data_IF_717247286038
#
_entry.id   IF_717247286038
#
_cell.length_a   1.000
_cell.length_b   1.000
_cell.length_c   1.000
_cell.angle_alpha   90.00
_cell.angle_beta   90.00
_cell.angle_gamma   90.00
#
_symmetry.space_group_name_H-M   'P 1'
#
loop_
_entity.id
_entity.type
_entity.pdbx_description
1 polymer ?
#
# COMPACT_ATOMS: atom_id res chain seq x y z
N UNK A 1 1.06 -24.81 -13.03
CA UNK A 1 2.65 -23.95 -12.31
C UNK A 1 2.24 -24.80 -10.91
N UNK A 2 2.98 -25.04 -10.04
CA UNK A 2 2.82 -24.93 -8.83
C UNK A 2 3.95 -23.91 -7.48
N UNK A 3 3.27 -23.16 -7.06
CA UNK A 3 4.29 -21.94 -6.66
C UNK A 3 3.84 -21.80 -4.84
N UNK A 4 5.16 -21.82 -4.52
CA UNK A 4 5.15 -21.27 -3.47
C UNK A 4 5.16 -19.99 -2.83
N UNK A 5 4.46 -19.24 -2.08
CA UNK A 5 4.75 -17.78 -1.94
C UNK A 5 5.32 -18.03 -0.19
N UNK A 6 6.30 -17.58 -0.03
CA UNK A 6 6.95 -17.48 0.97
C UNK A 6 6.67 -15.90 1.83
N UNK A 7 6.00 -15.72 2.96
CA UNK A 7 6.09 -14.27 4.00
C UNK A 7 6.36 -14.76 5.24
N UNK A 8 7.51 -13.74 5.39
CA UNK A 8 7.93 -13.42 6.70
C UNK A 8 6.85 -13.21 7.83
N UNK A 9 5.87 -12.28 7.31
CA UNK A 9 5.21 -11.23 8.16
C UNK A 9 4.02 -11.07 7.63
N UNK A 10 3.21 -12.22 7.60
CA UNK A 10 1.87 -12.84 6.86
C UNK A 10 0.39 -12.26 8.04
N UNK A 11 0.24 -11.38 7.78
CA UNK A 11 -0.70 -10.33 8.40
C UNK A 11 -1.20 -9.20 7.82
N UNK A 12 -1.90 -8.22 7.62
CA UNK A 12 -2.48 -7.13 7.24
C UNK A 12 -2.49 -7.22 5.76
N UNK A 13 -1.94 -6.33 5.00
CA UNK A 13 -2.56 -6.19 3.39
C UNK A 13 -1.68 -7.26 2.88
N UNK A 14 -0.63 -7.80 3.49
CA UNK A 14 0.65 -9.07 2.70
C UNK A 14 -0.59 -10.04 3.13
N UNK A 15 -1.26 -10.36 4.10
CA UNK A 15 -1.99 -11.65 3.89
C UNK A 15 -3.47 -11.83 2.91
N UNK A 16 -3.61 -10.47 3.18
CA UNK A 16 -5.14 -9.96 2.46
C UNK A 16 -5.03 -10.36 0.69
N UNK A 17 -3.90 -9.74 0.36
CA UNK A 17 -3.17 -10.13 -1.21
C UNK A 17 -2.88 -11.31 -1.54
N UNK A 18 -1.80 -12.21 -0.48
CA UNK A 18 -1.96 -13.38 -1.34
C UNK A 18 -2.89 -14.37 -0.86
N UNK A 19 -3.87 -14.17 -0.30
CA UNK A 19 -4.80 -15.05 0.26
C UNK A 19 -5.63 -14.97 -0.55
N UNK A 20 -6.16 -13.42 -1.11
CA UNK A 20 -7.05 -13.51 -2.09
C UNK A 20 -6.24 -13.90 -3.68
N UNK A 21 -5.06 -13.76 -4.55
CA UNK A 21 -4.54 -14.10 -5.08
C UNK A 21 -4.84 -15.70 -5.41
N UNK A 22 -4.37 -16.07 -3.96
CA UNK A 22 -4.64 -17.79 -3.99
C UNK A 22 -5.96 -18.74 -4.91
N UNK A 23 -7.00 -17.50 -4.02
CA UNK A 23 -8.29 -17.88 -4.50
C UNK A 23 -8.75 -17.68 -5.67
N UNK A 24 -7.77 -16.59 -6.64
CA UNK A 24 -8.53 -16.35 -7.77
C UNK A 24 -7.31 -16.93 -8.61
N UNK A 25 -6.17 -17.05 -8.95
CA UNK A 25 -5.30 -18.17 -9.42
C UNK A 25 -5.66 -19.08 -10.23
N UNK A 26 -5.39 -19.06 -11.65
CA UNK A 26 -5.56 -21.16 -12.05
C UNK A 26 -4.04 -21.95 -11.63
N UNK A 27 -3.22 -21.32 -11.04
CA UNK A 27 -2.22 -21.72 -10.40
C UNK A 27 -2.54 -22.79 -9.14
N UNK A 28 -1.26 -23.80 -8.58
CA UNK A 28 -1.64 -24.07 -7.12
C UNK A 28 -0.37 -23.40 -6.17
N UNK A 29 -1.44 -22.44 -5.39
CA UNK A 29 -0.70 -21.66 -4.62
C UNK A 29 -0.15 -22.62 -3.12
N UNK A 30 0.52 -22.59 -2.81
CA UNK A 30 0.83 -22.83 -0.92
C UNK A 30 1.66 -21.67 -0.98
N UNK A 31 1.49 -21.63 0.60
CA UNK A 31 1.71 -20.24 1.35
C UNK A 31 2.58 -21.11 2.41
N UNK A 32 3.95 -20.50 2.75
CA UNK A 32 4.96 -20.73 3.75
C UNK A 32 5.08 -19.71 4.30
N UNK A 33 4.65 -19.19 5.74
CA UNK A 33 4.67 -18.36 6.49
C UNK A 33 4.69 -18.42 7.80
N UNK A 34 5.54 -17.14 8.53
CA UNK A 34 5.97 -16.58 9.86
C UNK A 34 4.43 -15.46 10.32
N UNK A 35 3.67 -15.30 11.76
CA UNK A 35 3.34 -14.81 12.25
C UNK A 35 3.36 -13.32 11.60
N UNK A 36 2.56 -12.01 11.60
CA UNK A 36 3.05 -10.89 11.68
C UNK A 36 3.37 -10.21 12.80
N UNK A 37 4.46 -10.29 13.12
CA UNK A 37 4.99 -9.53 14.87
C UNK A 37 5.82 -9.77 14.00
N UNK A 38 7.14 -8.39 14.96
CA UNK A 38 8.50 -8.21 15.35
C UNK A 38 9.30 -8.35 13.70
N UNK A 39 8.31 -7.56 12.70
CA UNK A 39 8.88 -7.12 11.00
C UNK A 39 10.59 -7.18 11.38
N UNK A 40 10.89 -6.49 12.10
CA UNK A 40 12.66 -5.92 12.09
C UNK A 40 13.17 -7.70 12.11
N UNK A 41 12.74 -8.15 13.32
CA UNK A 41 13.27 -9.60 13.58
C UNK A 41 13.09 -10.53 12.18
N UNK A 42 11.79 -10.38 11.57
CA UNK A 42 11.33 -11.27 10.64
C UNK A 42 12.39 -11.10 9.01
N UNK A 43 12.63 -9.60 9.20
CA UNK A 43 13.73 -9.33 7.88
C UNK A 43 14.94 -10.33 8.50
N UNK A 44 15.49 -9.97 9.46
CA UNK A 44 17.02 -10.44 9.64
C UNK A 44 16.64 -12.28 9.75
N UNK A 45 15.94 -12.77 10.47
CA UNK A 45 16.04 -13.97 11.06
C UNK A 45 14.69 -14.99 10.38
N UNK A 46 13.93 -14.35 9.91
CA UNK A 46 12.90 -15.57 9.44
C UNK A 46 13.14 -16.35 8.15
N UNK A 47 14.07 -16.11 7.33
CA UNK A 47 14.81 -16.84 5.84
C UNK A 47 15.01 -18.22 6.70
N UNK A 48 16.49 -18.54 8.06
CA UNK A 48 16.46 -19.55 8.44
C UNK A 48 15.13 -20.69 9.28
N UNK A 49 14.65 -20.25 9.69
CA UNK A 49 12.93 -20.62 9.85
C UNK A 49 12.75 -21.27 8.68
N UNK A 50 12.31 -20.65 7.72
CA UNK A 50 11.62 -20.64 6.71
C UNK A 50 12.54 -21.46 5.44
N UNK A 51 13.51 -21.29 5.36
CA UNK A 51 14.52 -22.31 4.83
C UNK A 51 14.31 -23.81 5.64
N UNK A 52 14.33 -24.19 6.70
CA UNK A 52 14.09 -25.44 7.27
C UNK A 52 13.13 -26.10 7.31
N UNK A 53 11.96 -25.11 7.17
CA UNK A 53 10.34 -26.26 7.07
C UNK A 53 10.46 -26.10 5.35
N UNK A 54 11.24 -25.28 4.31
CA UNK A 54 10.83 -25.41 3.11
C UNK A 54 11.65 -26.82 2.65
N UNK A 55 12.73 -27.32 3.36
CA UNK A 55 13.31 -28.04 2.64
C UNK A 55 12.69 -29.54 3.68
N UNK A 56 12.10 -29.53 4.88
CA UNK A 56 11.70 -30.41 5.30
C UNK A 56 10.25 -30.60 4.74
N UNK A 57 9.69 -29.92 3.74
CA UNK A 57 8.70 -30.03 3.00
C UNK A 57 8.89 -31.50 1.77
N UNK A 58 10.11 -31.23 1.16
CA UNK A 58 10.39 -32.23 0.04
C UNK A 58 9.85 -32.23 -1.11
N UNK A 59 9.32 -31.26 -1.54
CA UNK A 59 8.22 -30.42 -2.75
C UNK A 59 9.19 -29.75 -3.51
N UNK A 60 9.18 -29.77 -4.85
CA UNK A 60 9.15 -29.14 -5.51
C UNK A 60 7.99 -27.98 -6.25
N UNK A 61 8.36 -26.98 -6.31
CA UNK A 61 8.15 -25.58 -6.90
C UNK A 61 8.63 -25.07 -8.04
N UNK A 62 7.70 -24.52 -9.22
CA UNK A 62 8.05 -23.94 -10.61
C UNK A 62 8.34 -22.32 -10.24
N UNK A 63 7.47 -22.22 -9.27
CA UNK A 63 8.13 -20.37 -8.72
C UNK A 63 8.08 -20.38 -7.38
N UNK A 64 9.21 -19.58 -6.71
CA UNK A 64 9.21 -19.31 -5.68
C UNK A 64 8.94 -17.78 -5.36
N UNK A 65 7.61 -17.30 -5.43
CA UNK A 65 7.16 -16.15 -5.16
C UNK A 65 7.57 -15.04 -3.43
N UNK A 66 8.60 -14.51 -3.29
CA UNK A 66 8.53 -14.21 -1.51
C UNK A 66 8.45 -12.46 -1.69
N UNK A 67 7.93 -12.24 -0.52
CA UNK A 67 7.62 -10.73 -0.52
C UNK A 67 8.97 -9.76 0.08
N UNK A 68 8.96 -8.82 0.13
CA UNK A 68 9.89 -7.79 0.14
C UNK A 68 10.85 -7.89 1.58
N UNK A 69 10.16 -8.28 2.67
CA UNK A 69 10.31 -8.94 3.86
C UNK A 69 11.59 -10.28 4.28
N UNK A 70 11.54 -10.92 3.49
CA UNK A 70 12.29 -11.81 2.89
C UNK A 70 13.99 -11.63 3.11
N UNK A 71 15.14 -11.97 3.76
CA UNK A 71 16.02 -11.81 3.47
C UNK A 71 16.79 -13.31 2.18
N UNK A 72 16.31 -12.98 1.08
CA UNK A 72 16.24 -13.91 0.04
C UNK A 72 17.51 -14.08 -0.08
N UNK A 73 18.96 -13.57 -0.32
CA UNK A 73 20.06 -14.13 -0.69
C UNK A 73 20.68 -15.58 0.49
N UNK A 74 19.69 -14.81 1.61
CA UNK A 74 19.96 -16.19 2.67
C UNK A 74 19.15 -17.22 2.63
N UNK A 75 18.22 -17.11 2.33
CA UNK A 75 17.43 -17.92 2.04
C UNK A 75 17.50 -19.03 1.06
N UNK A 76 18.51 -18.14 -0.28
CA UNK A 76 18.71 -19.11 -1.65
C UNK A 76 19.91 -19.90 -1.09
N UNK A 77 20.90 -19.02 -0.12
CA UNK A 77 22.25 -19.80 -0.13
C UNK A 77 21.47 -21.13 1.20
N UNK A 78 20.79 -21.10 1.75
CA UNK A 78 20.64 -22.62 2.86
C UNK A 78 19.84 -23.74 1.85
N UNK A 79 18.74 -23.16 1.00
CA UNK A 79 17.93 -24.39 0.17
C UNK A 79 18.51 -23.85 -1.76
N UNK A 80 20.18 -24.01 -1.63
CA UNK A 80 20.41 -24.06 -2.93
C UNK A 80 20.32 -25.30 -4.21
N UNK A 81 20.14 -26.38 -3.53
CA UNK A 81 19.69 -27.55 -4.00
C UNK A 81 18.38 -27.66 -4.15
N UNK A 82 17.34 -27.06 -3.40
CA UNK A 82 16.11 -27.36 -3.29
C UNK A 82 15.54 -26.65 -4.64
N UNK A 83 15.68 -25.40 -4.72
CA UNK A 83 15.38 -24.31 -5.63
C UNK A 83 15.92 -23.83 -6.60
N UNK A 84 16.86 -24.97 -7.17
CA UNK A 84 17.60 -24.93 -8.65
C UNK A 84 17.46 -24.77 -10.18
N UNK A 85 15.71 -25.52 -9.54
CA UNK A 85 15.03 -25.55 -10.80
C UNK A 85 14.08 -24.88 -10.90
N UNK A 86 13.84 -23.81 -9.55
CA UNK A 86 12.60 -22.83 -9.44
C UNK A 86 12.72 -21.91 -10.01
N UNK A 87 12.46 -20.98 -10.79
CA UNK A 87 12.54 -19.09 -10.60
C UNK A 87 11.93 -18.68 -9.26
N UNK A 88 12.69 -17.38 -9.10
CA UNK A 88 12.85 -16.93 -7.66
C UNK A 88 11.85 -15.50 -7.88
N UNK A 89 11.17 -14.98 -7.43
CA UNK A 89 10.34 -13.54 -7.87
C UNK A 89 10.01 -13.09 -6.67
N UNK A 90 10.60 -11.97 -6.43
CA UNK A 90 9.98 -11.34 -5.30
C UNK A 90 9.12 -10.05 -5.79
N UNK A 91 8.37 -9.95 -4.94
CA UNK A 91 7.09 -9.35 -5.09
C UNK A 91 7.43 -8.07 -3.66
N UNK A 92 6.99 -6.87 -4.58
CA UNK A 92 7.67 -5.51 -3.54
C UNK A 92 6.44 -4.57 -3.07
N UNK A 93 6.01 -4.99 -1.97
CA UNK A 93 4.37 -4.21 -1.28
C UNK A 93 4.93 -3.06 -0.51
N UNK A 94 6.21 -3.11 -0.32
CA UNK A 94 7.46 -1.49 0.08
C UNK A 94 8.90 -1.73 0.11
N UNK A 95 9.30 -0.45 0.25
CA UNK A 95 10.92 -0.94 0.69
C UNK A 95 11.45 0.20 1.81
N UNK A 96 13.01 -0.65 2.53
CA UNK A 96 13.45 0.32 3.55
C UNK A 96 14.01 1.28 2.89
N UNK A 97 14.37 1.44 1.70
CA UNK A 97 15.26 2.50 1.04
C UNK A 97 14.44 3.84 1.61
N UNK A 98 13.15 3.66 1.76
CA UNK A 98 12.19 4.82 1.13
C UNK A 98 11.31 4.84 2.46
N UNK A 99 11.51 4.00 3.22
CA UNK A 99 10.70 4.05 4.74
C UNK A 99 11.33 5.28 5.44
N UNK A 100 10.21 6.37 5.64
CA UNK A 100 10.57 7.47 5.69
C UNK A 100 10.31 7.79 7.74
N UNK A 101 11.38 7.83 8.43
CA UNK A 101 11.74 7.86 10.08
C UNK A 101 10.80 9.16 10.28
N UNK A 102 9.91 8.96 11.52
CA UNK A 102 9.27 10.12 12.20
C UNK A 102 10.60 11.07 12.87
N UNK A 103 10.10 12.20 12.15
CA UNK A 103 10.76 13.18 12.65
C UNK A 103 12.03 13.71 14.16
N UNK A 104 11.07 12.80 14.83
CA UNK A 104 12.05 12.73 16.36
C UNK A 104 12.94 11.20 16.20
N UNK A 105 13.06 10.65 15.32
CA UNK A 105 14.23 9.50 15.48
C UNK A 105 14.98 9.82 15.25
N UNK A 106 16.34 9.59 16.43
CA UNK A 106 17.43 9.70 15.94
C UNK A 106 18.09 9.48 14.84
N UNK A 107 19.24 10.29 14.25
CA UNK A 107 20.35 9.75 13.08
C UNK A 107 20.57 8.42 13.76
N UNK A 108 21.08 8.24 14.96
CA UNK A 108 21.81 6.63 15.35
C UNK A 108 20.79 5.92 14.72
N UNK A 109 19.28 5.90 14.81
CA UNK A 109 18.30 5.05 14.39
C UNK A 109 18.12 4.84 12.82
N UNK A 110 18.41 5.73 12.14
CA UNK A 110 18.34 5.64 10.58
C UNK A 110 19.56 5.26 10.30
N UNK A 111 20.79 5.29 10.74
CA UNK A 111 21.86 4.05 10.31
C UNK A 111 22.00 2.94 11.08
N UNK A 112 20.98 2.04 12.10
CA UNK A 112 20.75 1.00 12.16
C UNK A 112 19.57 0.57 11.14
N UNK A 113 19.23 1.24 10.46
CA UNK A 113 17.65 0.93 9.63
C UNK A 113 18.18 0.75 8.30
N UNK A 114 18.97 1.30 7.94
CA UNK A 114 20.01 1.04 6.20
C UNK A 114 20.37 -0.47 5.81
N UNK A 115 20.46 -1.04 6.78
CA UNK A 115 20.30 -2.50 6.60
C UNK A 115 19.89 -3.53 6.35
N UNK A 116 18.25 -3.07 6.73
CA UNK A 116 16.57 -3.30 6.37
C UNK A 116 17.08 -2.96 4.47
N UNK A 117 17.38 -1.85 4.31
CA UNK A 117 17.33 -1.43 3.28
C UNK A 117 18.56 -2.88 2.05
N UNK A 118 19.62 -2.83 2.77
CA UNK A 118 20.66 -3.71 2.01
C UNK A 118 19.89 -4.89 1.71
N UNK A 119 18.85 -5.54 2.85
CA UNK A 119 18.02 -6.77 2.34
C UNK A 119 17.45 -6.53 1.22
N UNK A 120 16.42 -5.61 1.52
CA UNK A 120 15.95 -5.67 -0.06
C UNK A 120 16.92 -5.45 -1.32
N UNK A 121 17.63 -4.51 -1.35
CA UNK A 121 19.03 -4.43 -2.32
C UNK A 121 19.22 -5.84 -2.75
N UNK A 122 20.03 -6.62 -2.25
CA UNK A 122 20.29 -7.80 -2.20
C UNK A 122 19.63 -8.87 -2.85
N UNK A 123 18.31 -9.19 -2.10
CA UNK A 123 16.71 -9.23 -2.61
C UNK A 123 16.33 -9.17 -3.51
N UNK A 124 16.27 -7.97 -4.13
CA UNK A 124 16.50 -8.07 -5.56
C UNK A 124 17.42 -8.08 -6.91
N UNK A 125 18.65 -7.57 -6.35
CA UNK A 125 19.55 -8.30 -7.14
C UNK A 125 19.81 -10.02 -7.54
N UNK A 126 19.27 -10.54 -6.03
CA UNK A 126 19.40 -12.08 -6.50
C UNK A 126 18.17 -12.80 -7.29
N UNK A 127 16.94 -11.85 -7.36
CA UNK A 127 15.45 -12.83 -7.91
C UNK A 127 15.96 -12.77 -9.65
N UNK A 128 15.12 -13.46 -9.71
CA UNK A 128 14.85 -13.61 -11.44
C UNK A 128 14.41 -12.41 -11.95
N UNK A 129 12.89 -12.02 -11.20
CA UNK A 129 12.16 -11.03 -11.65
C UNK A 129 11.95 -9.92 -10.28
N UNK A 130 11.90 -8.90 -10.13
CA UNK A 130 11.27 -7.90 -9.17
C UNK A 130 9.74 -7.15 -9.54
N UNK A 131 9.12 -7.36 -8.81
CA UNK A 131 7.36 -7.01 -9.14
C UNK A 131 7.28 -5.90 -8.09
N UNK A 132 6.75 -4.94 -8.28
CA UNK A 132 6.48 -3.25 -7.92
C UNK A 132 5.08 -3.15 -7.71
N UNK A 133 4.37 -2.82 -6.79
CA UNK A 133 2.87 -2.46 -6.81
C UNK A 133 2.70 -1.27 -7.64
N UNK A 134 3.18 -0.40 -8.07
CA UNK A 134 3.19 0.71 -8.50
C UNK A 134 4.47 1.39 -9.79
N UNK A 135 4.53 1.95 -10.31
CA UNK A 135 5.52 2.68 -11.54
C UNK A 135 6.34 3.62 -10.75
N UNK A 136 5.46 4.51 -9.66
CA UNK A 136 5.37 5.53 -8.58
C UNK A 136 7.08 4.16 -7.90
N UNK A 137 6.54 3.17 -7.10
CA UNK A 137 7.03 2.30 -6.58
C UNK A 137 8.47 1.98 -6.94
N UNK A 138 8.72 1.27 -8.05
CA UNK A 138 9.57 1.09 -9.07
C UNK A 138 10.34 2.24 -9.21
N UNK A 139 10.23 3.18 -9.34
CA UNK A 139 10.63 4.34 -10.19
C UNK A 139 11.79 4.93 -9.06
N UNK A 140 10.91 5.11 -7.95
CA UNK A 140 11.85 5.62 -6.35
C UNK A 140 12.64 4.62 -5.99
N UNK A 141 12.58 3.58 -6.03
CA UNK A 141 13.08 2.40 -5.52
C UNK A 141 14.63 2.20 -6.14
N UNK A 142 14.82 2.03 -7.83
CA UNK A 142 15.57 2.51 -8.34
C UNK A 142 16.69 3.70 -8.25
N UNK A 143 15.69 4.93 -8.04
CA UNK A 143 16.29 5.99 -7.82
C UNK A 143 16.99 5.87 -6.56
N UNK A 144 16.40 5.60 -5.65
CA UNK A 144 16.87 5.74 -4.34
C UNK A 144 17.96 4.43 -3.91
N UNK A 145 17.94 3.43 -4.65
CA UNK A 145 19.42 2.79 -4.61
C UNK A 145 20.26 3.47 -5.26
N UNK A 146 20.58 3.98 -6.74
CA UNK A 146 21.06 4.16 -6.88
C UNK A 146 22.20 5.82 -5.63
N UNK A 147 21.47 6.38 -4.98
CA UNK A 147 21.66 7.20 -4.00
C UNK A 147 22.18 6.65 -2.85
N UNK A 148 21.90 5.43 -2.41
CA UNK A 148 22.23 4.53 -1.22
C UNK A 148 23.86 3.78 -1.69
N UNK A 149 23.47 3.19 -3.18
CA UNK A 149 25.25 2.82 -3.42
C UNK A 149 26.22 4.24 -3.69
N UNK A 150 25.65 5.62 -3.76
CA UNK A 150 26.95 6.67 -4.12
C UNK A 150 27.22 7.33 -2.75
N UNK A 151 26.58 6.91 -1.43
CA UNK A 151 27.19 7.13 -0.67
C UNK A 151 28.13 5.99 0.35
N UNK A 152 28.28 4.76 -0.52
CA UNK A 152 29.14 3.53 -0.24
C UNK A 152 30.34 4.15 -0.54
N UNK A 153 31.47 4.05 0.83
CA UNK A 153 33.24 4.23 0.57
C UNK A 153 33.67 4.03 -0.28
N UNK A 154 33.40 2.90 -0.78
CA UNK A 154 34.30 2.21 -2.03
C UNK A 154 33.56 1.12 -2.77
N UNK A 155 33.79 0.34 -4.39
CA UNK A 155 33.16 -0.57 -4.09
C UNK A 155 31.77 -0.09 -4.69
N UNK A 156 31.15 0.67 -4.82
CA UNK A 156 29.63 1.27 -4.97
C UNK A 156 28.63 0.31 -5.91
N UNK A 157 29.50 -0.80 -6.61
CA UNK A 157 28.69 -1.33 -7.69
C UNK A 157 26.76 -0.92 -8.27
N UNK A 158 27.24 0.25 -8.68
CA UNK A 158 26.20 0.91 -9.45
C UNK A 158 25.82 0.18 -10.38
N UNK A 159 26.65 -0.43 -11.22
CA UNK A 159 25.70 -1.22 -12.27
C UNK A 159 24.68 -2.33 -12.17
N UNK A 160 24.63 -2.37 -10.97
CA UNK A 160 23.84 -3.59 -10.26
C UNK A 160 22.85 -3.04 -10.22
N UNK A 161 22.13 -1.46 -10.21
CA UNK A 161 21.09 -0.61 -10.51
C UNK A 161 20.53 -1.29 -12.02
N UNK A 162 21.34 -1.00 -13.06
CA UNK A 162 20.64 -1.06 -14.28
C UNK A 162 20.68 -2.97 -14.47
N UNK A 163 21.42 -3.64 -13.62
CA UNK A 163 20.61 -4.92 -13.57
C UNK A 163 19.69 -5.08 -12.99
N UNK A 164 19.23 -4.62 -11.93
CA UNK A 164 17.80 -4.62 -11.01
C UNK A 164 16.80 -3.68 -12.07
N UNK A 165 16.89 -3.16 -12.53
CA UNK A 165 16.26 -2.06 -13.19
C UNK A 165 15.42 -3.21 -14.65
N UNK A 166 16.31 -4.11 -15.41
CA UNK A 166 16.24 -4.53 -16.71
C UNK A 166 15.31 -6.35 -16.41
N UNK A 167 15.30 -6.56 -15.08
CA UNK A 167 14.33 -7.38 -14.42
C UNK A 167 13.57 -6.99 -13.58
N UNK A 168 12.62 -5.80 -12.99
CA UNK A 168 11.89 -5.05 -12.53
C UNK A 168 10.60 -4.71 -13.69
N UNK A 169 9.60 -4.97 -13.34
CA UNK A 169 8.34 -4.80 -13.79
C UNK A 169 7.04 -4.46 -12.68
N UNK A 170 6.18 -3.64 -13.44
CA UNK A 170 4.88 -3.24 -12.07
C UNK A 170 3.99 -4.27 -11.68
N UNK A 171 3.24 -4.68 -11.46
CA UNK A 171 1.93 -5.81 -10.99
C UNK A 171 1.37 -4.68 -9.90
N UNK A 172 0.18 -4.38 -10.31
CA UNK A 172 -0.61 -3.48 -9.49
C UNK A 172 -1.31 -4.59 -8.28
N UNK A 173 -1.56 -4.10 -7.18
CA UNK A 173 -1.89 -4.95 -6.27
C UNK A 173 -3.70 -5.09 -6.81
N UNK A 174 -3.61 -6.45 -6.93
CA UNK A 174 -5.65 -6.89 -6.98
C UNK A 174 -5.75 -6.63 -5.80
N UNK A 175 -7.38 -6.37 -5.49
CA UNK A 175 -8.34 -5.87 -4.84
C UNK A 175 -9.55 -6.78 -5.08
N UNK A 176 -10.20 -7.44 -3.72
CA UNK A 176 -11.58 -7.94 -3.78
C UNK A 176 -12.42 -6.61 -3.43
N UNK A 177 -12.77 -6.24 -4.78
CA UNK A 177 -13.61 -5.06 -4.57
C UNK A 177 -15.09 -5.74 -4.57
N UNK A 178 -15.08 -6.56 -5.40
CA UNK A 178 -16.93 -7.73 -5.00
C UNK A 178 -17.22 -7.59 -3.45
N UNK A 179 -16.38 -7.76 -2.59
CA UNK A 179 -17.07 -7.90 -1.10
C UNK A 179 -17.31 -6.97 -0.91
N UNK A 180 -17.01 -5.18 -1.42
CA UNK A 180 -17.60 -4.27 -1.13
C UNK A 180 -18.99 -3.75 -1.85
N UNK A 181 -19.75 -4.58 -2.75
CA UNK A 181 -20.40 -4.49 -3.59
C UNK A 181 -21.92 -3.99 -2.68
N UNK A 182 -22.43 -2.64 -2.72
CA UNK A 182 -23.55 -2.86 -2.48
C UNK A 182 -24.63 -2.42 -3.42
N UNK A 183 -26.02 -2.66 -3.29
CA UNK A 183 -27.40 -2.16 -3.86
C UNK A 183 -27.87 -0.93 -3.15
N UNK A 184 -27.16 -0.35 -2.18
CA UNK A 184 -28.16 0.58 -1.24
C UNK A 184 -27.28 1.97 -2.12
N UNK A 185 -27.79 2.73 -1.97
CA UNK A 185 -27.29 4.41 -2.51
C UNK A 185 -27.84 5.23 -1.30
N UNK A 186 -26.42 5.54 -0.90
CA UNK A 186 -26.64 6.85 0.40
C UNK A 186 -26.58 8.28 -0.77
N UNK A 187 -27.43 9.17 0.40
CA UNK A 187 -27.38 10.47 0.01
C UNK A 187 -27.55 11.44 1.71
N UNK A 188 -26.75 11.94 1.69
CA UNK A 188 -26.37 12.63 2.98
C UNK A 188 -26.82 14.25 2.54
N UNK A 189 -27.98 15.03 3.37
CA UNK A 189 -28.09 15.92 3.40
C UNK A 189 -26.50 17.37 3.56
N UNK A 190 -25.66 16.58 4.60
CA UNK A 190 -24.23 17.62 5.02
C UNK A 190 -23.60 15.96 4.81
N UNK A 191 -22.48 16.51 3.71
CA UNK A 191 -21.28 15.49 3.35
C UNK A 191 -20.53 14.92 3.98
N UNK A 192 -20.43 13.73 4.47
CA UNK A 192 -19.66 12.79 5.27
C UNK A 192 -17.51 12.90 4.73
N UNK A 193 -17.22 12.95 5.08
CA UNK A 193 -15.70 13.44 4.88
C UNK A 193 -15.48 11.99 5.92
N UNK A 194 -14.28 11.41 5.24
CA UNK A 194 -13.76 9.96 5.22
C UNK A 194 -12.11 10.07 6.06
N UNK A 195 -11.89 9.69 6.77
CA UNK A 195 -10.19 9.33 7.41
C UNK A 195 -10.26 7.86 7.21
N UNK A 196 -9.38 7.22 6.70
CA UNK A 196 -9.37 5.52 6.39
C UNK A 196 -7.85 4.88 5.85
N UNK A 197 -7.17 5.75 7.42
CA UNK A 197 -5.45 5.35 7.62
C UNK A 197 -5.31 5.39 8.77
N UNK A 198 -4.31 4.41 9.17
CA UNK A 198 -3.79 4.39 10.30
C UNK A 198 -3.36 5.76 10.81
N UNK A 199 -3.69 5.95 12.31
CA UNK A 199 -3.07 7.04 12.88
C UNK A 199 -1.54 7.49 12.94
N UNK A 200 -0.99 7.50 12.05
CA UNK A 200 0.55 7.43 11.62
C UNK A 200 0.81 9.25 11.21
N UNK A 201 2.00 9.53 11.48
CA UNK A 201 2.29 10.59 11.01
C UNK A 201 2.63 10.73 9.32
N UNK A 202 3.13 10.11 8.71
CA UNK A 202 3.40 9.69 7.29
C UNK A 202 1.71 9.74 6.30
N UNK A 203 0.84 9.82 7.26
CA UNK A 203 -0.65 10.03 6.69
C UNK A 203 -0.92 11.47 6.66
N UNK A 204 -0.01 12.89 7.33
CA UNK A 204 -0.52 13.42 7.32
C UNK A 204 -1.41 14.37 8.10
N UNK A 205 -1.75 13.78 9.30
CA UNK A 205 -3.11 13.99 10.11
C UNK A 205 -3.57 15.30 10.61
N UNK A 206 -2.15 16.17 10.38
CA UNK A 206 -2.15 17.59 10.72
C UNK A 206 -2.53 18.55 9.74
N UNK A 207 -2.34 18.16 8.52
CA UNK A 207 -3.29 18.58 6.94
C UNK A 207 -4.16 18.44 6.83
N UNK A 208 -5.02 17.69 7.02
CA UNK A 208 -6.37 17.23 7.50
C UNK A 208 -7.31 17.66 8.39
N UNK A 209 -7.01 17.46 9.23
CA UNK A 209 -7.54 18.16 10.63
C UNK A 209 -7.54 19.47 10.83
N UNK A 210 -6.66 20.10 11.08
CA UNK A 210 -6.45 21.13 10.69
C UNK A 210 -7.45 22.56 9.60
N UNK A 211 -7.50 21.69 8.47
CA UNK A 211 -8.33 22.13 7.53
C UNK A 211 -9.41 21.73 7.81
N UNK A 212 -10.10 20.94 8.34
CA UNK A 212 -11.52 20.58 8.65
C UNK A 212 -12.09 21.82 9.73
N UNK A 213 -10.67 22.25 10.78
CA UNK A 213 -11.05 22.72 11.68
C UNK A 213 -11.41 24.04 11.23
N UNK A 214 -10.29 24.58 10.16
CA UNK A 214 -10.54 25.94 9.57
C UNK A 214 -11.83 25.86 8.79
N UNK A 215 -12.55 24.85 8.48
CA UNK A 215 -13.58 24.54 7.26
C UNK A 215 -14.67 25.10 8.52
N UNK A 216 -14.86 24.40 9.24
CA UNK A 216 -15.68 24.61 10.13
C UNK A 216 -16.13 26.41 11.16
N UNK A 217 -14.94 26.45 10.96
CA UNK A 217 -14.25 28.32 11.88
C UNK A 217 -15.25 28.74 10.58
N UNK A 218 -15.25 28.53 9.23
CA UNK A 218 -16.10 29.40 8.08
C UNK A 218 -16.93 29.10 8.26
N UNK A 219 -17.84 28.43 9.01
CA UNK A 219 -19.48 27.97 9.60
C UNK A 219 -19.35 27.09 8.06
N UNK A 220 -18.69 26.14 7.20
CA UNK A 220 -19.09 25.17 6.32
C UNK A 220 -19.46 24.02 6.97
N UNK A 221 -20.58 23.10 6.59
CA UNK A 221 -21.15 21.80 7.28
C UNK A 221 -20.75 20.94 6.65
N UNK A 222 -20.11 19.92 7.63
CA UNK A 222 -19.93 18.54 7.14
C UNK A 222 -19.77 17.36 8.24
N UNK A 223 -20.17 16.43 8.10
CA UNK A 223 -19.51 15.33 8.88
C UNK A 223 -17.90 14.42 8.58
N UNK A 224 -17.66 14.18 9.87
CA UNK A 224 -16.51 13.06 9.97
C UNK A 224 -16.40 11.58 10.24
N UNK A 225 -16.06 10.91 9.39
CA UNK A 225 -15.60 9.39 9.87
C UNK A 225 -14.31 9.12 9.71
N UNK A 226 -13.61 8.93 11.38
CA UNK A 226 -12.16 8.69 11.28
C UNK A 226 -12.36 7.00 12.04
N UNK A 227 -11.61 6.34 10.25
CA UNK A 227 -11.75 4.76 10.85
C UNK A 227 -9.83 4.86 10.61
N UNK A 228 -9.57 3.27 11.04
CA UNK A 228 -8.31 2.88 10.93
C UNK A 228 -7.89 2.63 12.48
N UNK A 229 -6.30 1.99 12.38
CA UNK A 229 -5.87 1.38 13.47
C UNK A 229 -4.88 2.71 14.76
N UNK A 230 -5.78 2.47 15.36
CA UNK A 230 -4.91 3.19 16.66
C UNK A 230 -3.87 2.27 17.80
N UNK A 231 -2.70 3.04 17.43
CA UNK A 231 -1.80 2.75 18.06
C UNK A 231 -1.11 2.95 19.00
N UNK A 232 0.09 2.91 19.95
CA UNK A 232 0.08 3.12 21.43
C UNK A 232 0.41 4.71 21.10
N UNK A 233 0.93 5.06 20.45
CA UNK A 233 1.72 6.45 20.65
C UNK A 233 0.65 7.05 19.38
N UNK A 234 -0.28 7.71 18.92
CA UNK A 234 -0.88 8.63 17.96
C UNK A 234 -0.45 10.39 17.94
N UNK A 235 -0.19 10.48 16.51
CA UNK A 235 -0.25 12.21 16.44
C UNK A 235 -1.08 12.95 17.65
N UNK A 236 -0.29 14.39 17.83
CA UNK A 236 -1.09 15.01 18.98
C UNK A 236 -2.65 15.43 18.55
N UNK A 237 -2.15 15.81 17.20
CA UNK A 237 -3.55 16.23 16.16
C UNK A 237 -4.51 15.64 16.55
N UNK A 238 -5.15 14.14 16.53
CA UNK A 238 -6.59 13.62 16.65
C UNK A 238 -6.88 13.95 18.02
N UNK A 239 -6.17 14.14 19.10
CA UNK A 239 -6.90 15.20 20.44
C UNK A 239 -7.55 15.96 20.21
N UNK A 240 -6.54 17.04 19.54
CA UNK A 240 -7.30 18.20 18.98
C UNK A 240 -8.48 17.92 18.20
N UNK A 241 -8.66 17.10 17.47
CA UNK A 241 -10.03 17.34 16.47
C UNK A 241 -11.09 16.81 17.09
N UNK A 242 -10.64 15.31 18.52
CA UNK A 242 -11.66 15.37 19.14
C UNK A 242 -12.42 16.17 19.62
N UNK A 243 -11.36 17.49 20.28
CA UNK A 243 -12.10 18.48 21.14
C UNK A 243 -12.69 19.76 20.21
N UNK A 244 -12.01 20.12 19.04
CA UNK A 244 -12.35 20.71 18.18
C UNK A 244 -13.87 20.64 17.31
N UNK A 245 -13.85 19.24 16.36
CA UNK A 245 -14.95 18.68 15.32
C UNK A 245 -15.67 18.13 16.24
N UNK A 246 -15.92 18.11 17.84
CA UNK A 246 -16.89 17.04 18.64
C UNK A 246 -18.16 16.81 18.17
N UNK A 247 -18.85 18.20 17.46
CA UNK A 247 -20.38 18.35 16.50
C UNK A 247 -20.03 17.18 15.49
N UNK A 248 -19.01 17.79 14.37
CA UNK A 248 -18.61 16.75 13.45
C UNK A 248 -18.41 15.27 13.47
N UNK A 249 -17.60 15.56 14.84
CA UNK A 249 -17.31 13.30 14.08
C UNK A 249 -18.36 12.93 14.35
N UNK A 250 -19.36 12.15 13.74
CA UNK A 250 -20.05 11.41 13.83
C UNK A 250 -19.02 9.44 14.49
N UNK A 251 -18.14 9.31 13.34
CA UNK A 251 -17.50 8.05 14.05
C UNK A 251 -16.15 7.84 14.65
N UNK A 252 -15.26 7.53 14.98
CA UNK A 252 -13.95 7.74 15.62
C UNK A 252 -14.11 6.41 16.32
N UNK A 253 -12.80 5.33 15.21
CA UNK A 253 -12.27 3.83 16.01
C UNK A 253 -11.87 3.27 14.80
N UNK A 254 -11.79 1.68 15.11
CA UNK A 254 -11.41 0.62 14.37
C UNK A 254 -13.30 -0.06 14.62
N UNK A 255 -12.74 -0.28 13.15
CA UNK A 255 -14.36 -1.46 12.89
C UNK A 255 -14.57 -2.51 13.52
N UNK A 256 -15.16 -3.00 14.14
CA UNK A 256 -15.70 -4.40 14.59
C UNK A 256 -15.31 -5.61 13.78
N UNK A 257 -15.90 -5.02 12.40
CA UNK A 257 -16.33 -5.98 11.42
C UNK A 257 -15.89 -5.49 10.29
N UNK A 258 -15.66 -5.99 9.16
CA UNK A 258 -15.14 -5.88 7.86
C UNK A 258 -16.71 -5.33 7.17
N UNK A 259 -18.08 -5.46 7.49
CA UNK A 259 -19.52 -5.16 7.54
C UNK A 259 -19.96 -3.58 8.15
N UNK A 260 -19.19 -3.20 9.34
CA UNK A 260 -18.71 -1.68 9.30
C UNK A 260 -18.34 -0.97 8.71
N UNK A 261 -16.64 -1.92 8.29
CA UNK A 261 -16.19 -1.02 7.67
C UNK A 261 -16.71 -0.54 6.65
N UNK A 262 -17.04 -1.51 5.55
CA UNK A 262 -17.58 -1.65 4.30
C UNK A 262 -18.81 -0.42 4.17
N UNK A 263 -19.77 -0.36 5.41
CA UNK A 263 -20.94 0.19 5.43
C UNK A 263 -20.55 1.57 6.00
N UNK A 264 -19.69 1.97 6.32
CA UNK A 264 -19.10 3.55 6.37
C UNK A 264 -18.13 4.10 5.15
N UNK A 265 -17.56 2.97 4.19
CA UNK A 265 -17.25 3.46 3.19
C UNK A 265 -18.10 3.66 2.31
N UNK A 266 -19.46 3.11 2.39
CA UNK A 266 -20.60 3.58 1.41
C UNK A 266 -21.66 4.47 2.04
N UNK A 267 -21.57 4.78 3.38
CA UNK A 267 -21.99 6.44 3.68
C UNK A 267 -21.06 7.84 3.48
N UNK A 268 -19.63 7.27 3.27
CA UNK A 268 -18.93 8.57 2.91
C UNK A 268 -19.13 9.14 1.45
N UNK A 269 -19.24 10.33 1.53
CA UNK A 269 -19.40 11.14 0.28
C UNK A 269 -17.74 12.05 -0.17
N UNK A 270 -16.81 11.99 0.78
CA UNK A 270 -15.54 12.45 0.22
C UNK A 270 -14.55 12.09 1.32
N UNK A 271 -13.43 11.50 0.24
CA UNK A 271 -12.19 11.00 0.82
C UNK A 271 -10.97 11.68 0.42
N UNK A 272 -10.52 12.76 1.32
CA UNK A 272 -9.48 14.08 1.04
C UNK A 272 -8.17 12.96 1.41
N UNK A 273 -6.89 12.93 0.71
CA UNK A 273 -5.89 12.12 1.23
C UNK A 273 -4.54 12.91 1.22
N UNK A 274 -3.97 13.34 2.27
CA UNK A 274 -2.87 14.14 2.55
C UNK A 274 -1.77 13.71 2.97
N UNK A 275 -1.16 11.64 2.67
CA UNK A 275 -0.10 10.97 2.66
C UNK A 275 1.11 11.76 1.95
N UNK A 276 2.57 11.49 2.96
CA UNK A 276 3.45 11.52 2.69
C UNK A 276 4.18 10.56 1.89
N UNK A 277 3.47 9.61 2.30
CA UNK A 277 3.99 8.24 1.74
C UNK A 277 2.86 7.53 1.66
N UNK A 278 2.69 6.64 0.44
CA UNK A 278 2.15 5.16 0.28
C UNK A 278 2.56 4.60 -0.85
N UNK A 279 2.86 3.35 -1.33
CA UNK A 279 3.15 2.63 -2.61
C UNK A 279 1.91 2.41 -2.97
N UNK A 280 0.88 2.40 -2.86
CA UNK A 280 0.00 2.26 -3.65
C UNK A 280 -1.38 2.88 -3.38
N UNK A 281 -1.98 2.31 -1.93
CA UNK A 281 -3.00 2.99 -1.86
C UNK A 281 -4.79 2.21 -1.97
N UNK A 282 -4.54 1.09 -1.00
CA UNK A 282 -5.66 0.02 -1.20
C UNK A 282 -6.90 0.84 -0.90
N UNK A 283 -6.78 1.60 0.23
CA UNK A 283 -8.14 1.85 1.30
C UNK A 283 -8.58 3.16 0.85
N UNK A 284 -7.33 3.90 -0.49
CA UNK A 284 -8.38 4.48 -1.69
C UNK A 284 -8.82 4.30 -2.48
N UNK A 285 -8.55 3.08 -3.01
CA UNK A 285 -9.15 2.20 -4.06
C UNK A 285 -10.59 1.50 -4.19
N UNK A 286 -10.46 1.26 -2.30
CA UNK A 286 -11.95 0.49 -1.96
C UNK A 286 -12.77 1.92 -1.41
N UNK A 287 -12.78 2.74 -0.99
CA UNK A 287 -13.61 3.88 -0.89
C UNK A 287 -13.82 4.66 -2.03
N UNK A 288 -13.18 4.77 -3.03
CA UNK A 288 -13.33 5.25 -4.47
C UNK A 288 -14.53 3.81 -5.51
N UNK A 289 -14.31 2.91 -4.96
CA UNK A 289 -15.11 1.59 -5.55
C UNK A 289 -16.24 1.60 -5.00
N UNK A 290 -16.65 1.96 -3.39
CA UNK A 290 -17.91 2.63 -2.91
C UNK A 290 -18.08 3.96 -3.05
N UNK A 291 -18.07 4.66 -4.22
CA UNK A 291 -18.65 5.92 -4.84
C UNK A 291 -18.01 7.09 -3.98
N UNK A 292 -17.26 7.00 -3.16
CA UNK A 292 -16.63 7.85 -2.31
C UNK A 292 -15.23 9.19 -3.33
N UNK A 293 -15.60 10.49 -3.35
CA UNK A 293 -14.74 11.28 -4.22
C UNK A 293 -13.85 11.49 -3.59
N UNK A 294 -12.68 11.15 -4.61
CA UNK A 294 -11.62 11.33 -4.16
C UNK A 294 -11.12 12.63 -4.26
N UNK A 295 -10.09 13.36 -3.20
CA UNK A 295 -9.45 14.37 -2.67
C UNK A 295 -8.16 14.18 -2.79
N UNK A 296 -6.83 14.01 -3.63
CA UNK A 296 -5.43 13.10 -3.96
C UNK A 296 -4.64 14.04 -3.94
N UNK A 297 -3.07 14.20 -3.27
CA UNK A 297 -2.06 15.09 -3.58
C UNK A 297 -1.73 14.52 -4.74
N UNK A 298 -1.01 15.55 -5.95
CA UNK A 298 -0.40 15.28 -6.98
C UNK A 298 1.05 14.71 -7.24
N UNK A 299 1.14 13.28 -6.09
CA UNK A 299 2.26 12.57 -6.26
C UNK A 299 1.97 11.28 -5.47
N UNK A 300 3.09 10.45 -4.95
CA UNK A 300 3.65 9.00 -4.92
C UNK A 300 2.62 8.39 -6.51
N UNK A 301 1.67 7.07 -5.68
CA UNK A 301 0.90 6.28 -6.52
C UNK A 301 -0.39 6.95 -7.14
N UNK A 302 -0.82 7.83 -6.81
CA UNK A 302 -1.52 8.54 -6.54
C UNK A 302 -2.33 9.13 -8.16
N UNK A 303 -1.28 9.75 -8.94
CA UNK A 303 -1.58 10.31 -10.05
C UNK A 303 -1.67 8.33 -11.28
N UNK A 304 -1.46 7.70 -10.94
CA UNK A 304 -1.40 6.34 -11.06
C UNK A 304 -2.72 5.74 -11.41
N UNK A 305 -3.24 5.69 -9.82
CA UNK A 305 -4.13 4.91 -9.39
C UNK A 305 -5.57 5.05 -9.73
N UNK A 306 -5.75 6.57 -9.88
CA UNK A 306 -6.75 7.59 -10.30
C UNK A 306 -7.09 8.00 -11.87
N UNK A 307 -5.74 7.73 -12.50
CA UNK A 307 -5.15 7.98 -13.75
C UNK A 307 -5.54 9.61 -14.11
N UNK A 308 -4.80 10.12 -13.61
CA UNK A 308 -4.36 11.42 -13.82
C UNK A 308 -4.90 12.30 -14.93
N UNK A 309 -4.64 11.70 -16.22
CA UNK A 309 -4.63 12.22 -17.32
C UNK A 309 -6.38 12.43 -17.78
N UNK A 310 -6.95 11.68 -16.79
CA UNK A 310 -8.10 11.49 -17.23
C UNK A 310 -8.91 12.35 -16.24
N UNK A 311 -8.78 12.38 -15.29
CA UNK A 311 -9.37 12.94 -13.46
C UNK A 311 -8.24 13.75 -12.72
N UNK A 312 -7.73 14.54 -13.54
CA UNK A 312 -6.65 16.20 -12.72
C UNK A 312 -7.87 16.93 -12.15
N UNK A 313 -8.70 16.98 -12.09
CA UNK A 313 -9.97 17.54 -11.09
C UNK A 313 -10.07 16.97 -9.89
N UNK A 314 -9.37 15.93 -9.45
CA UNK A 314 -9.24 15.28 -8.18
C UNK A 314 -7.92 15.57 -7.73
N UNK A 315 -6.89 16.11 -7.67
CA UNK A 315 -5.47 16.31 -8.22
C UNK A 315 -5.11 17.45 -6.85
N UNK A 316 -4.78 17.62 -6.15
CA UNK A 316 -4.28 19.08 -5.45
C UNK A 316 -2.79 19.16 -5.30
N UNK A 317 -2.33 20.19 -5.76
CA UNK A 317 -0.49 20.44 -5.48
C UNK A 317 0.06 21.06 -4.41
N UNK A 318 -0.46 21.72 -3.41
CA UNK A 318 -0.33 22.51 -1.94
C UNK A 318 -1.28 22.35 -1.11
N UNK A 319 -0.85 22.75 -0.25
CA UNK A 319 -2.00 22.51 1.44
C UNK A 319 -3.13 23.72 0.88
N UNK A 320 -2.54 24.84 0.28
CA UNK A 320 -3.76 26.30 -0.05
C UNK A 320 -4.69 25.42 -1.26
N UNK A 321 -4.20 24.65 -2.22
CA UNK A 321 -4.92 24.28 -3.13
C UNK A 321 -5.64 22.97 -2.71
N UNK A 322 -4.94 21.83 -1.86
CA UNK A 322 -5.70 20.99 -0.77
C UNK A 322 -7.34 21.87 -0.36
N UNK A 323 -6.80 23.20 0.20
CA UNK A 323 -7.66 23.44 1.39
C UNK A 323 -9.00 24.34 0.40
N UNK A 324 -8.59 24.85 -0.84
CA UNK A 324 -9.71 25.27 -2.19
C UNK A 324 -10.72 24.42 -2.41
N UNK A 325 -9.71 22.89 -2.98
CA UNK A 325 -10.79 21.76 -3.44
C UNK A 325 -11.56 21.43 -2.41
N UNK A 326 -10.79 21.14 -1.47
CA UNK A 326 -11.87 20.43 -0.31
C UNK A 326 -13.19 21.35 -0.14
N UNK A 327 -12.70 22.61 0.10
CA UNK A 327 -13.99 23.50 0.17
C UNK A 327 -15.25 23.60 -0.62
N UNK A 328 -14.75 23.33 -1.91
CA UNK A 328 -15.46 23.64 -3.12
C UNK A 328 -15.92 22.57 -3.15
N UNK A 329 -15.76 21.06 -3.05
CA UNK A 329 -15.90 20.05 -3.17
C UNK A 329 -17.14 19.60 -2.26
N UNK A 330 -17.12 20.12 -0.66
CA UNK A 330 -18.20 19.89 0.01
C UNK A 330 -19.75 21.15 -0.11
N UNK A 331 -18.77 22.32 -0.83
CA UNK A 331 -20.25 22.94 -1.49
C UNK A 331 -20.99 22.77 -2.49
N UNK A 332 -20.16 21.84 -3.33
CA UNK A 332 -20.53 21.37 -4.65
C UNK A 332 -21.15 19.95 -4.61
N UNK A 333 -20.88 18.90 -3.74
CA UNK A 333 -20.79 17.35 -3.59
C UNK A 333 -22.04 16.87 -4.60
N UNK A 334 -23.11 17.15 -4.21
CA UNK A 334 -24.12 16.81 -5.01
C UNK A 334 -24.27 16.50 -6.07
N UNK A 335 -23.83 18.01 -6.76
CA UNK A 335 -23.86 18.34 -8.35
C UNK A 335 -22.53 17.09 -8.92
N UNK A 336 -21.77 16.90 -8.35
CA UNK A 336 -20.65 16.06 -8.59
C UNK A 336 -20.87 14.45 -8.09
N UNK A 337 -21.89 14.27 -7.56
CA UNK A 337 -22.29 12.41 -7.78
C UNK A 337 -22.59 11.96 -9.19
N UNK A 338 -23.09 12.67 -10.18
CA UNK A 338 -23.00 11.98 -11.69
C UNK A 338 -21.51 11.79 -12.39
N UNK A 339 -20.21 12.60 -11.39
CA UNK A 339 -19.19 12.14 -11.51
C UNK A 339 -18.47 11.16 -11.25
N UNK A 340 -19.31 10.21 -10.25
CA UNK A 340 -18.75 9.61 -9.05
C UNK A 340 -18.47 8.20 -10.10
N UNK A 341 -19.43 7.74 -11.07
CA UNK A 341 -19.12 6.57 -11.91
C UNK A 341 -17.87 6.35 -12.93
N UNK A 342 -17.16 7.45 -12.85
CA UNK A 342 -16.35 7.45 -13.79
C UNK A 342 -15.06 7.07 -13.29
N UNK A 343 -14.86 7.67 -11.32
CA UNK A 343 -14.08 7.30 -10.69
C UNK A 343 -13.89 5.54 -10.30
N UNK A 344 -15.03 5.15 -10.03
CA UNK A 344 -15.60 3.92 -9.82
C UNK A 344 -14.86 2.79 -11.06
N UNK A 345 -15.34 3.42 -11.92
CA UNK A 345 -15.09 2.51 -13.72
C UNK A 345 -13.15 2.33 -13.65
N UNK A 346 -12.43 3.37 -13.13
CA UNK A 346 -10.99 3.59 -13.10
C UNK A 346 -10.64 2.56 -11.79
N UNK A 347 -10.86 2.62 -10.92
CA UNK A 347 -10.13 1.55 -9.70
C UNK A 347 -10.96 0.63 -10.10
N UNK A 348 -12.21 0.09 -10.24
CA UNK A 348 -12.50 -1.55 -10.73
C UNK A 348 -11.55 -2.07 -11.66
N UNK A 349 -10.52 -1.97 -12.50
CA UNK A 349 -9.53 -2.44 -12.88
C UNK A 349 -8.59 -3.26 -12.54
N UNK A 350 -8.60 -2.94 -10.79
CA UNK A 350 -7.82 -3.41 -9.85
C UNK A 350 -8.67 -4.79 -9.18
N UNK A 351 -9.94 -5.17 -10.09
CA UNK A 351 -10.37 -6.08 -9.07
C UNK A 351 -9.69 -7.46 -9.42
N UNK A 352 -9.88 -8.23 -8.94
CA UNK A 352 -8.97 -9.57 -8.90
C UNK A 352 -9.58 -10.48 -10.04
N UNK A 353 -10.99 -10.02 -11.04
CA UNK A 353 -11.10 -10.61 -11.62
C UNK A 353 -10.34 -9.63 -13.10
N UNK A 354 -10.11 -8.84 -12.43
CA UNK A 354 -9.53 -8.56 -14.08
C UNK A 354 -7.95 -8.21 -13.90
N UNK A 355 -7.35 -8.45 -12.54
CA UNK A 355 -6.01 -8.62 -12.35
C UNK A 355 -5.33 -10.15 -12.56
N UNK A 356 -5.83 -11.30 -11.99
CA UNK A 356 -5.65 -12.46 -11.89
C UNK A 356 -5.13 -12.78 -13.06
N UNK A 357 -5.60 -12.96 -14.60
CA UNK A 357 -5.03 -13.12 -15.59
C UNK A 357 -3.63 -12.24 -16.23
N UNK A 358 -3.57 -11.30 -15.37
CA UNK A 358 -1.97 -10.88 -15.55
C UNK A 358 -1.03 -11.26 -14.76
N UNK A 359 -1.83 -11.60 -13.45
CA UNK A 359 -0.63 -12.05 -12.45
C UNK A 359 -0.54 -13.34 -13.14
N UNK A 360 -1.43 -14.50 -13.32
CA UNK A 360 -0.84 -15.96 -14.04
C UNK A 360 0.28 -15.75 -14.90
N UNK A 361 0.03 -14.89 -16.04
CA UNK A 361 0.56 -14.81 -17.49
C UNK A 361 2.02 -14.58 -16.90
N UNK A 362 1.69 -13.60 -16.30
CA UNK A 362 3.41 -12.53 -16.10
C UNK A 362 4.35 -13.72 -15.80
N UNK A 363 3.69 -14.62 -13.92
CA UNK A 363 4.46 -15.77 -14.02
C UNK A 363 4.91 -17.19 -14.59
N UNK A 364 4.04 -17.18 -15.60
CA UNK A 364 3.88 -18.34 -16.88
C UNK A 364 5.17 -17.64 -17.57
N UNK A 365 5.35 -15.90 -18.05
CA UNK A 365 6.59 -15.82 -18.79
C UNK A 365 8.04 -16.07 -18.60
N UNK A 366 8.27 -15.90 -17.12
CA UNK A 366 9.11 -16.19 -16.61
C UNK A 366 9.96 -17.65 -16.37
N UNK A 367 8.70 -18.46 -17.07
CA UNK A 367 9.31 -20.04 -16.55
C UNK A 367 9.57 -20.82 -18.05
N UNK A 368 8.96 -19.80 -19.27
CA UNK A 368 9.39 -19.96 -20.87
C UNK A 368 10.71 -19.09 -21.05
#
# INVERSE_FOLDING_TARGET
>A
MKILYIEPFYSGSHKQWIDSYKSYSKHSIEILSLPGRYWKWRMHGAAITLAKRFIDKKTSYDIILVSDMLNLPLFKSLCINEIKNSKVVTYFHENQLLYSVAPKENEKQLDRDLHYAFINYTSSLVSDLNLFNSEYHRSVYLEELDKYLNKKPEYKNKYTVEVIEKKSSVLHIGCDLKQFYSSENYHNEIPIILWNHRWEHDKNPELFFNTLIKLKKNNIKFNVVILGQKFTKIPDIFNKAKRELNSEIIHIGYCDSFDEYKNWLHKADILPITSYQDFFGISIVEAVYCNTIPLLPNRLSYPEILDKKNHDEVFYNSDSDFYLKLFNLIKNYKNLLNTISNYHKTVNRFDWQNMKNKYDQLLEEICN
#
